data_IF_494644335076
#
_entry.id   IF_494644335076
#
_cell.length_a   1.000
_cell.length_b   1.000
_cell.length_c   1.000
_cell.angle_alpha   90.00
_cell.angle_beta   90.00
_cell.angle_gamma   90.00
#
_symmetry.space_group_name_H-M   'P 1'
#
loop_
_entity.id
_entity.type
_entity.pdbx_description
1 polymer ?
#
# COMPACT_ATOMS: atom_id res chain seq x y z
N UNK A 1 -76.42 -4.22 40.63
CA UNK A 1 -76.54 -3.40 39.76
C UNK A 1 -74.94 -2.98 38.81
N UNK A 2 -74.51 -3.90 38.09
CA UNK A 2 -73.22 -3.87 37.38
C UNK A 2 -73.06 -2.67 36.40
N UNK A 3 -72.69 -1.75 36.36
CA UNK A 3 -72.69 -0.56 35.45
C UNK A 3 -71.71 -1.46 34.67
N UNK A 4 -71.62 -1.88 32.99
CA UNK A 4 -70.36 -2.30 31.80
C UNK A 4 -70.28 -0.97 31.30
N UNK A 5 -69.23 -0.08 31.37
CA UNK A 5 -68.59 1.09 31.21
C UNK A 5 -68.15 0.18 29.61
N UNK A 6 -69.43 0.71 28.60
CA UNK A 6 -68.24 0.37 27.04
C UNK A 6 -67.72 1.52 26.81
N UNK A 7 -66.48 1.83 26.89
CA UNK A 7 -65.60 2.18 26.01
C UNK A 7 -65.40 2.29 24.78
N UNK A 8 -65.80 3.17 24.15
CA UNK A 8 -66.29 4.36 23.23
C UNK A 8 -64.88 4.06 22.25
N UNK A 9 -64.50 3.74 21.33
CA UNK A 9 -63.28 3.52 20.64
C UNK A 9 -63.88 5.23 19.57
N UNK A 10 -62.69 6.29 20.28
CA UNK A 10 -62.93 7.23 19.59
C UNK A 10 -62.22 7.87 18.16
N UNK A 11 -62.78 7.57 16.73
CA UNK A 11 -62.50 7.85 16.25
C UNK A 11 -61.85 8.70 15.99
N UNK A 12 -60.47 8.31 15.15
CA UNK A 12 -59.31 9.15 14.74
C UNK A 12 -59.92 10.23 13.63
N UNK A 13 -59.68 11.52 14.03
CA UNK A 13 -60.31 12.78 13.09
C UNK A 13 -59.72 12.72 11.51
N UNK A 14 -59.76 13.35 10.86
CA UNK A 14 -59.00 13.56 9.59
C UNK A 14 -58.09 14.04 9.77
N UNK A 15 -57.69 15.01 10.65
CA UNK A 15 -56.53 15.92 10.75
C UNK A 15 -55.73 15.04 11.47
N UNK A 16 -55.74 13.88 12.30
CA UNK A 16 -54.97 12.96 12.74
C UNK A 16 -54.56 11.78 11.79
N UNK A 17 -55.77 11.33 10.60
CA UNK A 17 -55.25 10.44 9.70
C UNK A 17 -53.84 10.83 8.89
N UNK A 18 -54.42 12.46 8.64
CA UNK A 18 -53.68 13.32 7.65
C UNK A 18 -52.06 13.44 8.17
N UNK A 19 -52.15 13.77 9.37
CA UNK A 19 -50.95 14.06 10.07
C UNK A 19 -49.69 12.67 10.40
N UNK A 20 -50.27 11.03 10.30
CA UNK A 20 -49.77 10.32 10.60
C UNK A 20 -49.49 9.55 9.43
N UNK A 21 -50.20 9.47 8.46
CA UNK A 21 -49.74 9.16 7.23
C UNK A 21 -48.57 10.11 6.46
N UNK A 22 -48.86 11.31 6.59
CA UNK A 22 -47.90 12.54 6.39
C UNK A 22 -46.18 11.80 7.25
N UNK A 23 -46.15 11.37 8.50
CA UNK A 23 -45.15 11.28 9.12
C UNK A 23 -44.81 9.64 9.05
N UNK A 24 -45.66 8.93 8.82
CA UNK A 24 -45.25 7.49 8.21
C UNK A 24 -44.80 7.59 6.55
N UNK A 25 -45.14 8.14 6.04
CA UNK A 25 -44.35 8.36 3.97
C UNK A 25 -43.26 9.55 4.64
N UNK A 26 -43.15 9.98 5.31
CA UNK A 26 -41.53 10.89 5.73
C UNK A 26 -40.49 9.55 5.84
N UNK A 27 -41.28 9.26 7.14
CA UNK A 27 -40.15 7.82 7.86
C UNK A 27 -39.93 7.30 7.07
N UNK A 28 -40.68 6.85 5.94
CA UNK A 28 -40.65 5.63 4.89
C UNK A 28 -39.30 6.02 3.89
N UNK A 29 -39.32 7.23 3.65
CA UNK A 29 -38.49 7.98 2.42
C UNK A 29 -37.33 7.96 3.38
N UNK A 30 -37.55 8.08 4.72
CA UNK A 30 -35.85 8.82 5.38
C UNK A 30 -35.35 7.51 5.73
N UNK A 31 -35.68 6.43 6.08
CA UNK A 31 -35.37 4.34 5.80
C UNK A 31 -34.62 3.95 4.56
N UNK A 32 -35.70 4.72 3.32
CA UNK A 32 -35.21 4.42 2.20
C UNK A 32 -33.68 4.90 1.62
N UNK A 33 -34.01 6.27 2.05
CA UNK A 33 -32.79 7.05 1.61
C UNK A 33 -31.43 6.22 2.69
N UNK A 34 -31.14 6.52 3.99
CA UNK A 34 -30.40 6.35 4.64
C UNK A 34 -30.08 4.97 4.52
N UNK A 35 -30.67 3.95 3.56
CA UNK A 35 -30.20 2.47 3.50
C UNK A 35 -29.54 2.35 2.02
N UNK A 36 -30.05 3.42 1.13
CA UNK A 36 -29.69 3.67 -0.22
C UNK A 36 -28.02 4.49 0.20
N UNK A 37 -27.62 5.57 1.00
CA UNK A 37 -26.35 6.02 1.48
C UNK A 37 -25.34 5.02 2.25
N UNK A 38 -26.19 4.58 3.35
CA UNK A 38 -25.60 3.64 4.20
C UNK A 38 -23.94 2.87 3.80
N UNK A 39 -24.50 2.57 2.40
CA UNK A 39 -23.38 1.54 1.94
C UNK A 39 -22.32 2.54 1.54
N UNK A 40 -22.14 3.38 1.10
CA UNK A 40 -21.57 4.77 0.49
C UNK A 40 -20.55 4.70 1.77
N UNK A 41 -21.11 5.44 2.89
CA UNK A 41 -20.94 5.68 4.53
C UNK A 41 -19.62 4.71 4.70
N UNK A 42 -20.14 3.35 4.66
CA UNK A 42 -19.95 1.90 5.32
C UNK A 42 -18.29 1.21 3.70
N UNK A 43 -17.63 2.45 3.92
CA UNK A 43 -16.21 1.91 2.81
C UNK A 43 -15.49 1.05 3.89
N UNK A 44 -16.44 -1.06 3.47
CA UNK A 44 -15.60 -1.90 4.13
C UNK A 44 -14.53 -1.50 3.28
N UNK A 45 -12.56 -0.91 4.33
CA UNK A 45 -12.17 -1.08 4.02
C UNK A 45 -11.57 -2.58 3.70
N UNK A 46 -11.37 -3.10 2.87
CA UNK A 46 -10.82 -4.50 2.28
C UNK A 46 -9.38 -4.51 3.59
N UNK A 47 -9.47 -5.92 4.14
CA UNK A 47 -7.79 -5.54 4.94
C UNK A 47 -7.14 -5.48 3.55
N UNK A 48 -6.59 -4.24 3.76
CA UNK A 48 -5.20 -3.71 2.92
C UNK A 48 -4.13 -4.27 2.72
N UNK A 49 -3.75 -5.62 2.82
CA UNK A 49 -2.83 -6.68 2.61
C UNK A 49 -2.11 -6.31 1.04
N UNK A 50 -1.71 -5.00 0.99
CA UNK A 50 -0.84 -4.45 -0.54
C UNK A 50 -0.22 -5.36 -0.17
N UNK A 51 0.67 -6.11 -1.33
CA UNK A 51 1.20 -6.61 -0.97
C UNK A 51 1.58 -8.19 -0.47
N UNK A 52 2.54 -9.03 -0.88
CA UNK A 52 2.39 -10.69 -0.27
C UNK A 52 4.06 -10.73 -0.16
N UNK A 53 4.39 -11.10 1.32
CA UNK A 53 5.74 -11.52 1.01
C UNK A 53 6.06 -12.93 -0.33
N UNK A 54 7.29 -12.56 -0.65
CA UNK A 54 7.83 -12.75 -1.66
C UNK A 54 9.23 -13.39 -1.66
N UNK A 55 9.07 -14.93 -1.85
CA UNK A 55 10.70 -15.39 -2.26
C UNK A 55 11.45 -15.06 -3.30
N UNK A 56 12.94 -15.23 -3.27
CA UNK A 56 13.52 -14.41 -4.46
C UNK A 56 15.13 -15.70 -4.46
N UNK A 57 14.89 -16.33 -3.67
CA UNK A 57 15.91 -17.08 -3.73
C UNK A 57 17.28 -17.30 -2.58
N UNK A 58 17.92 -17.89 -2.18
CA UNK A 58 18.97 -17.66 -1.10
C UNK A 58 20.20 -16.87 -1.22
N UNK A 59 20.58 -16.04 -0.22
CA UNK A 59 21.77 -14.81 -0.51
C UNK A 59 23.03 -15.60 -1.26
N UNK A 60 23.33 -17.14 -1.33
CA UNK A 60 24.50 -17.34 -1.89
C UNK A 60 24.29 -17.41 -3.60
N UNK A 61 22.58 -17.31 -4.00
CA UNK A 61 22.60 -17.59 -5.42
C UNK A 61 22.45 -16.28 -5.70
N UNK A 62 21.65 -15.16 -4.84
CA UNK A 62 21.74 -13.95 -5.36
C UNK A 62 23.63 -13.21 -5.45
N UNK A 63 24.34 -13.45 -4.50
CA UNK A 63 25.55 -12.86 -4.67
C UNK A 63 26.46 -14.01 -5.66
N UNK A 64 26.00 -14.98 -6.28
CA UNK A 64 26.61 -15.47 -7.53
C UNK A 64 26.15 -14.63 -8.80
N UNK A 65 24.59 -14.51 -8.46
CA UNK A 65 24.01 -13.56 -10.10
C UNK A 65 24.60 -12.18 -9.86
N UNK A 66 24.98 -11.43 -9.07
CA UNK A 66 25.50 -10.19 -8.72
C UNK A 66 26.95 -10.15 -9.42
N UNK A 67 27.57 -11.55 -8.89
CA UNK A 67 28.95 -11.58 -9.16
C UNK A 67 29.20 -11.81 -10.73
N UNK A 68 28.14 -12.49 -11.56
CA UNK A 68 28.00 -12.59 -12.55
C UNK A 68 27.72 -11.82 -13.52
N UNK A 69 26.90 -10.13 -13.13
CA UNK A 69 26.53 -9.97 -14.26
C UNK A 69 26.99 -8.33 -13.60
N UNK A 70 28.24 -8.10 -12.92
CA UNK A 70 28.78 -6.86 -12.46
C UNK A 70 27.96 -5.84 -11.52
N UNK A 71 27.27 -6.62 -10.38
CA UNK A 71 26.17 -6.10 -9.94
C UNK A 71 25.12 -5.05 -10.56
N UNK A 72 24.82 -6.05 -11.60
CA UNK A 72 23.30 -5.17 -12.31
C UNK A 72 22.25 -5.16 -11.11
N UNK A 73 21.37 -4.58 -11.47
CA UNK A 73 20.28 -4.93 -10.30
C UNK A 73 19.27 -6.11 -10.73
N UNK A 74 18.94 -6.93 -10.01
CA UNK A 74 17.87 -7.89 -10.52
C UNK A 74 16.46 -7.29 -10.19
N UNK A 75 15.43 -7.86 -11.24
CA UNK A 75 14.28 -7.03 -11.57
C UNK A 75 13.29 -8.24 -10.81
N UNK A 76 12.42 -7.47 -9.85
CA UNK A 76 11.09 -8.91 -9.76
C UNK A 76 9.91 -7.59 -10.07
N UNK A 77 9.53 -7.86 -11.27
CA UNK A 77 8.04 -7.13 -11.68
C UNK A 77 6.99 -7.61 -10.93
N UNK A 78 6.83 -8.66 -10.39
CA UNK A 78 5.62 -8.99 -9.80
C UNK A 78 5.69 -7.87 -8.24
N UNK A 79 6.62 -7.89 -7.67
CA UNK A 79 6.56 -7.70 -6.42
C UNK A 79 6.90 -5.69 -6.67
N UNK A 80 7.26 -5.21 -7.74
CA UNK A 80 7.60 -4.18 -8.11
C UNK A 80 8.87 -3.78 -7.90
N UNK A 81 9.97 -4.18 -7.28
CA UNK A 81 10.75 -4.02 -6.44
C UNK A 81 12.92 -4.24 -7.59
N UNK A 82 13.58 -3.87 -6.94
CA UNK A 82 14.70 -4.01 -7.71
C UNK A 82 15.64 -4.64 -6.40
N UNK A 83 16.42 -6.06 -6.69
CA UNK A 83 17.29 -6.44 -5.74
C UNK A 83 18.53 -5.93 -6.17
N UNK A 84 19.07 -5.00 -5.05
CA UNK A 84 20.63 -4.90 -5.50
C UNK A 84 21.93 -5.00 -4.39
N UNK A 85 23.18 -5.40 -4.82
CA UNK A 85 24.06 -5.61 -4.12
C UNK A 85 24.41 -4.31 -3.26
N UNK A 86 23.93 -4.12 -2.13
CA UNK A 86 24.60 -3.01 -1.10
C UNK A 86 25.58 -3.32 -0.35
N UNK A 87 26.61 -2.33 -0.04
CA UNK A 87 27.54 -1.88 0.45
C UNK A 87 27.36 -2.88 1.78
N UNK A 88 27.93 -3.79 2.32
CA UNK A 88 27.62 -4.77 2.92
C UNK A 88 26.82 -5.95 3.46
N UNK A 89 25.51 -5.54 2.51
CA UNK A 89 24.35 -7.11 1.77
C UNK A 89 23.68 -6.75 1.06
N UNK A 90 22.83 -7.29 0.96
CA UNK A 90 21.69 -6.60 -0.19
C UNK A 90 19.77 -5.71 0.54
N UNK A 91 19.59 -5.10 -0.55
CA UNK A 91 18.29 -4.51 -0.13
C UNK A 91 17.39 -4.73 -1.65
N UNK A 92 15.80 -4.47 -1.05
CA UNK A 92 15.10 -4.76 -1.88
C UNK A 92 14.36 -3.02 -2.19
N UNK A 93 14.91 -2.67 -3.44
CA UNK A 93 14.37 -0.98 -3.04
C UNK A 93 13.46 -1.12 -4.40
N UNK A 94 12.45 -0.35 -3.83
CA UNK A 94 11.14 -0.57 -4.53
C UNK A 94 10.80 0.58 -5.26
N UNK A 95 10.71 0.23 -6.79
CA UNK A 95 10.21 0.77 -8.00
C UNK A 95 9.91 2.28 -8.23
N UNK A 96 9.34 2.35 -7.30
CA UNK A 96 8.09 3.79 -7.45
C UNK A 96 9.22 5.16 -6.77
N UNK A 97 9.33 5.85 -7.90
CA UNK A 97 10.10 7.04 -7.88
C UNK A 97 9.83 8.09 -6.11
N UNK A 98 10.49 8.65 -5.93
CA UNK A 98 10.21 9.37 -4.21
C UNK A 98 9.69 10.97 -4.76
N UNK A 99 10.00 11.14 -6.14
CA UNK A 99 9.72 12.83 -7.01
C UNK A 99 7.73 12.75 -6.81
N UNK A 100 7.21 11.54 -7.65
CA UNK A 100 5.73 11.74 -8.40
C UNK A 100 4.99 10.31 -8.12
N UNK A 101 6.30 9.42 -8.01
CA UNK A 101 5.49 7.78 -7.84
C UNK A 101 5.75 7.34 -9.21
N UNK A 102 6.56 7.29 -10.26
CA UNK A 102 6.39 7.08 -11.62
C UNK A 102 7.32 5.66 -11.37
N UNK A 103 7.39 4.77 -12.15
CA UNK A 103 8.12 3.67 -12.10
C UNK A 103 9.86 4.11 -12.64
N UNK A 104 10.79 3.86 -11.76
CA UNK A 104 12.21 3.98 -12.26
C UNK A 104 13.04 2.12 -12.96
N UNK A 105 13.10 2.68 -14.19
CA UNK A 105 13.68 1.69 -15.07
C UNK A 105 15.30 1.62 -14.57
N UNK A 106 15.76 0.42 -15.13
CA UNK A 106 17.42 0.48 -15.10
C UNK A 106 17.85 0.97 -16.37
N UNK A 107 19.01 1.50 -16.02
CA UNK A 107 19.21 2.39 -17.23
C UNK A 107 21.47 1.54 -17.33
N UNK A 108 21.18 0.66 -18.25
CA UNK A 108 22.14 -0.31 -18.34
C UNK A 108 23.62 0.57 -18.98
N UNK A 109 22.93 1.44 -19.79
CA UNK A 109 24.39 2.07 -20.21
C UNK A 109 24.58 3.14 -19.36
N UNK A 110 24.27 3.64 -18.24
CA UNK A 110 24.77 4.68 -17.95
C UNK A 110 24.76 4.14 -16.64
N UNK A 111 24.86 3.01 -16.17
CA UNK A 111 25.14 2.12 -14.92
C UNK A 111 23.99 2.88 -13.49
N UNK A 112 23.10 3.29 -13.91
CA UNK A 112 22.21 3.48 -12.66
C UNK A 112 20.87 3.69 -13.40
N UNK A 113 19.93 4.03 -11.73
CA UNK A 113 18.52 4.14 -12.10
C UNK A 113 17.92 5.37 -13.05
N UNK A 114 17.64 5.62 -13.75
CA UNK A 114 16.70 7.14 -14.75
C UNK A 114 15.59 7.08 -14.69
N UNK A 115 14.28 7.81 -13.71
CA UNK A 115 13.46 8.18 -13.73
C UNK A 115 12.72 8.77 -15.14
N UNK A 116 12.19 8.16 -15.80
CA UNK A 116 11.57 8.85 -17.37
C UNK A 116 10.89 9.96 -17.01
N UNK A 117 9.94 10.38 -15.97
CA UNK A 117 8.88 11.16 -15.85
C UNK A 117 9.60 12.46 -15.81
N UNK A 118 11.11 12.44 -15.02
CA UNK A 118 11.44 14.19 -14.42
C UNK A 118 13.19 13.94 -14.27
N UNK A 119 13.61 12.54 -15.11
CA UNK A 119 14.75 12.75 -15.25
C UNK A 119 15.41 12.49 -14.09
N UNK A 120 14.97 12.07 -12.52
CA UNK A 120 15.62 12.26 -11.22
C UNK A 120 16.83 10.12 -11.75
N UNK A 121 18.13 10.61 -11.19
CA UNK A 121 18.79 9.55 -11.19
C UNK A 121 19.07 9.02 -9.68
N UNK A 122 19.23 7.53 -9.55
CA UNK A 122 19.21 6.59 -8.61
C UNK A 122 20.74 5.46 -8.57
N UNK A 123 21.65 5.63 -7.42
CA UNK A 123 22.54 4.98 -7.71
C UNK A 123 22.16 3.21 -7.29
N UNK A 124 22.86 2.49 -8.22
CA UNK A 124 22.63 1.21 -8.60
C UNK A 124 22.50 0.10 -7.07
N UNK A 125 23.69 0.63 -6.26
CA UNK A 125 23.91 -0.30 -5.06
C UNK A 125 22.67 0.11 -3.94
N UNK A 126 23.15 1.64 -3.86
CA UNK A 126 22.34 1.99 -2.43
C UNK A 126 20.98 2.70 -2.83
N UNK A 127 20.35 3.01 -4.29
CA UNK A 127 19.37 3.81 -4.83
C UNK A 127 19.25 5.41 -4.27
N UNK A 128 20.39 5.91 -3.70
CA UNK A 128 20.37 7.08 -3.03
C UNK A 128 20.11 8.22 -4.37
N UNK A 129 20.18 9.34 -4.32
CA UNK A 129 19.76 10.45 -4.99
C UNK A 129 20.76 10.88 -5.62
N UNK A 130 21.01 10.28 -6.74
CA UNK A 130 22.71 10.99 -7.55
C UNK A 130 22.21 12.68 -8.87
N UNK A 131 21.03 12.38 -8.85
CA UNK A 131 20.14 13.72 -9.86
C UNK A 131 18.65 13.80 -9.21
N UNK A 132 18.23 14.93 -8.95
CA UNK A 132 16.73 15.93 -8.33
C UNK A 132 16.36 15.62 -9.57
N UNK A 133 14.84 15.56 -10.07
CA UNK A 133 13.88 16.04 -8.49
C UNK A 133 13.39 15.25 -7.58
N UNK A 134 13.95 13.99 -7.59
CA UNK A 134 13.84 13.06 -6.00
C UNK A 134 14.07 14.12 -5.00
N UNK A 135 13.40 13.87 -3.93
CA UNK A 135 14.06 14.66 -2.90
C UNK A 135 14.89 13.48 -2.14
N UNK A 136 14.77 12.06 -2.10
CA UNK A 136 15.31 11.29 -1.28
C UNK A 136 15.65 10.44 -2.19
N UNK A 137 15.95 8.98 -0.95
CA UNK A 137 16.31 7.88 -1.83
C UNK A 137 15.16 7.43 -2.32
N UNK A 138 15.44 5.95 -3.28
CA UNK A 138 14.14 5.18 -2.92
C UNK A 138 14.23 4.17 -2.06
N UNK A 139 12.30 4.18 -1.81
CA UNK A 139 12.43 3.34 -0.36
C UNK A 139 12.22 2.18 -0.60
N UNK A 140 12.62 1.02 0.40
CA UNK A 140 13.30 -0.13 0.71
C UNK A 140 12.08 -1.02 1.07
N UNK A 141 12.01 -1.93 0.58
CA UNK A 141 10.58 -3.58 1.31
C UNK A 141 11.94 -3.82 2.50
N UNK A 142 11.06 -3.96 3.14
CA UNK A 142 11.40 -4.73 4.53
C UNK A 142 12.10 -6.83 3.77
N UNK A 143 13.29 -7.06 4.37
CA UNK A 143 13.76 -8.33 3.57
C UNK A 143 13.94 -9.34 5.03
N UNK A 144 13.45 -10.96 4.77
CA UNK A 144 14.16 -11.64 6.30
C UNK A 144 14.72 -12.75 4.95
N UNK A 145 15.52 -13.56 6.50
CA UNK A 145 15.30 -14.85 5.74
C UNK A 145 15.11 -15.83 6.48
N UNK A 146 14.44 -16.54 6.05
CA UNK A 146 13.85 -18.07 6.78
C UNK A 146 14.95 -19.14 7.08
N UNK A 147 14.32 -19.99 7.63
CA UNK A 147 15.64 -20.91 8.63
C UNK A 147 16.25 -22.05 7.51
N UNK A 148 15.63 -22.30 6.53
CA UNK A 148 16.44 -22.66 5.16
C UNK A 148 16.59 -21.78 4.36
N UNK A 149 17.67 -20.78 4.79
CA UNK A 149 18.22 -19.48 4.27
C UNK A 149 17.68 -19.08 2.67
N UNK A 150 16.44 -19.02 2.57
CA UNK A 150 15.63 -18.55 1.27
C UNK A 150 15.07 -16.73 2.10
N UNK A 151 15.40 -15.83 1.21
CA UNK A 151 15.07 -14.75 1.09
C UNK A 151 13.52 -14.23 1.02
N UNK A 152 12.81 -13.64 1.99
CA UNK A 152 11.85 -12.90 1.55
C UNK A 152 12.04 -11.57 1.59
N UNK A 153 11.14 -11.14 0.93
CA UNK A 153 10.54 -9.82 0.55
C UNK A 153 9.47 -9.56 1.08
N UNK A 154 9.32 -8.35 1.97
CA UNK A 154 7.80 -8.04 1.95
C UNK A 154 7.31 -6.91 1.08
N UNK A 155 6.47 -6.95 0.14
CA UNK A 155 5.94 -5.83 -0.53
C UNK A 155 5.33 -5.40 -0.67
N UNK A 156 4.62 -5.23 1.29
CA UNK A 156 3.69 -3.80 1.34
C UNK A 156 4.20 -2.77 1.37
N UNK A 157 3.27 -2.00 0.56
CA UNK A 157 4.12 -0.16 0.02
C UNK A 157 3.97 0.60 1.14
N UNK A 158 3.00 0.18 2.75
CA UNK A 158 3.16 1.09 3.65
C UNK A 158 3.72 0.51 4.58
N UNK A 159 4.86 -0.42 4.67
CA UNK A 159 5.34 -1.17 5.47
C UNK A 159 7.10 -0.82 4.89
N UNK A 160 7.42 0.10 4.16
CA UNK A 160 8.57 0.56 4.05
C UNK A 160 9.43 1.37 4.63
N UNK A 161 10.84 0.90 4.66
CA UNK A 161 11.73 1.39 4.69
C UNK A 161 12.20 3.27 4.44
N UNK A 162 11.22 4.07 4.78
CA UNK A 162 11.54 5.68 4.23
C UNK A 162 12.65 5.29 4.69
N UNK A 163 13.41 6.54 3.67
CA UNK A 163 14.83 7.09 4.14
C UNK A 163 14.73 8.70 3.87
N UNK A 164 15.04 9.49 4.73
CA UNK A 164 14.57 10.52 5.09
C UNK A 164 16.05 11.10 4.47
N UNK A 165 17.29 11.13 4.58
CA UNK A 165 18.55 11.47 4.35
C UNK A 165 19.00 11.01 2.67
N UNK A 166 19.34 11.82 2.22
CA UNK A 166 19.94 11.14 0.87
C UNK A 166 21.26 10.56 0.92
N UNK A 167 21.78 9.48 1.90
CA UNK A 167 23.06 8.96 2.12
C UNK A 167 22.60 7.85 1.76
N UNK A 168 23.81 6.74 1.98
CA UNK A 168 23.55 5.26 2.46
C UNK A 168 23.83 5.21 4.03
N UNK A 169 22.96 4.04 4.58
CA UNK A 169 23.28 3.99 5.98
C UNK A 169 23.32 2.69 5.95
N UNK A 170 24.34 1.79 6.42
CA UNK A 170 24.50 0.50 6.66
C UNK A 170 22.99 -0.28 8.20
N UNK A 171 22.51 0.62 8.72
CA UNK A 171 21.40 0.39 9.75
C UNK A 171 20.30 -0.24 8.80
N UNK A 172 20.33 -0.06 7.51
CA UNK A 172 18.89 0.14 6.56
C UNK A 172 19.06 -1.79 6.36
N UNK A 173 20.14 -2.38 6.39
CA UNK A 173 20.60 -3.87 5.96
C UNK A 173 19.79 -4.61 6.90
N UNK A 174 19.04 -5.13 6.47
CA UNK A 174 18.57 -6.51 7.22
C UNK A 174 18.85 -8.10 6.62
N UNK A 175 19.92 -8.06 5.43
CA UNK A 175 20.40 -8.76 4.96
C UNK A 175 22.11 -8.51 4.70
N UNK A 176 22.57 -9.02 5.07
CA UNK A 176 24.20 -8.53 5.60
C UNK A 176 24.77 -9.97 4.85
N UNK A 177 25.71 -9.63 4.33
CA UNK A 177 26.53 -10.39 3.91
C UNK A 177 28.05 -10.57 4.38
#
# INVERSE_FOLDING_TARGET
>A
MIRTRTSGAAGLGRRQVLRAGFAAAVSLVAVELAAAVTPFLRVARPPMDFGAPMSVGSRAELLAQFATTRDAPILNVPGRFWLLHAPGGIIAAYRKCTHLGCTVPWDAQNDRFTCPCHGSQFDKHTAVVLKSPAPKPLQLFHMSETESGTLIVDTNPLRVIDRADNRWDPAHLEIRT
#
